data_IF_886639113027
#
_entry.id   IF_886639113027
#
_cell.length_a   1.000
_cell.length_b   1.000
_cell.length_c   1.000
_cell.angle_alpha   90.00
_cell.angle_beta   90.00
_cell.angle_gamma   90.00
#
_symmetry.space_group_name_H-M   'P 1'
#
loop_
_entity.id
_entity.type
_entity.pdbx_description
1 polymer ?
#
# COMPACT_ATOMS: atom_id res chain seq x y z
N UNK A 1 29.80 -20.27 -16.30
CA UNK A 1 29.73 -20.51 -14.48
C UNK A 1 28.40 -20.22 -13.95
N UNK A 2 27.35 -21.02 -14.07
CA UNK A 2 26.14 -20.83 -13.66
C UNK A 2 25.67 -21.18 -12.15
N UNK A 3 25.60 -21.40 -11.17
CA UNK A 3 24.56 -21.85 -9.69
C UNK A 3 24.50 -20.31 -9.08
N UNK A 4 23.25 -19.64 -8.60
CA UNK A 4 21.97 -19.87 -9.14
C UNK A 4 21.44 -20.22 -7.83
N UNK A 5 21.62 -19.08 -7.11
CA UNK A 5 20.54 -19.40 -5.14
C UNK A 5 19.98 -18.26 -4.70
N UNK A 6 18.77 -17.82 -5.89
CA UNK A 6 17.94 -16.93 -5.23
C UNK A 6 16.86 -17.81 -4.35
N UNK A 7 17.05 -17.47 -3.18
CA UNK A 7 16.51 -18.00 -1.81
C UNK A 7 16.07 -17.28 -1.10
N UNK A 8 15.11 -15.84 -1.92
CA UNK A 8 14.33 -15.21 -1.15
C UNK A 8 12.56 -15.55 -0.87
N UNK A 9 12.93 -16.99 0.09
CA UNK A 9 11.91 -17.59 0.67
C UNK A 9 11.57 -16.08 1.87
N UNK A 10 10.60 -15.76 2.41
CA UNK A 10 10.29 -15.33 3.03
C UNK A 10 10.65 -13.88 3.98
N UNK A 11 11.79 -13.14 3.67
CA UNK A 11 11.50 -12.09 4.42
C UNK A 11 10.25 -10.66 4.32
N UNK A 12 9.31 -10.97 3.31
CA UNK A 12 8.12 -10.25 3.07
C UNK A 12 8.59 -8.62 2.54
N UNK A 13 9.64 -8.80 2.24
CA UNK A 13 10.55 -7.61 1.20
C UNK A 13 10.26 -7.50 -0.06
N UNK A 14 10.18 -6.31 -0.90
CA UNK A 14 10.82 -6.14 -2.03
C UNK A 14 11.26 -5.07 -2.60
N UNK A 15 11.73 -4.94 -4.27
CA UNK A 15 12.56 -3.32 -4.50
C UNK A 15 11.42 -2.69 -4.64
N UNK A 16 11.78 -1.62 -4.58
CA UNK A 16 10.70 -0.17 -4.85
C UNK A 16 10.49 -0.19 -6.64
N UNK A 17 11.42 -0.43 -7.61
CA UNK A 17 10.76 -1.08 -8.93
C UNK A 17 9.54 -2.09 -8.69
N UNK A 18 9.98 -2.52 -8.45
CA UNK A 18 8.84 -4.20 -8.38
C UNK A 18 7.49 -3.77 -7.52
N UNK A 19 8.06 -3.08 -6.15
CA UNK A 19 6.45 -2.27 -5.53
C UNK A 19 5.79 -1.23 -6.73
N UNK A 20 6.31 -0.50 -7.62
CA UNK A 20 5.99 -0.04 -8.31
C UNK A 20 5.13 -0.39 -9.14
N UNK A 21 5.86 -1.63 -10.03
CA UNK A 21 5.27 -2.28 -11.25
C UNK A 21 3.76 -3.46 -10.60
N UNK A 22 4.26 -3.83 -9.45
CA UNK A 22 2.69 -4.47 -8.83
C UNK A 22 1.56 -3.43 -8.64
N UNK A 23 2.16 -2.36 -8.05
CA UNK A 23 1.13 -0.89 -7.84
C UNK A 23 0.53 -0.86 -9.01
N UNK A 24 1.03 -0.38 -10.39
CA UNK A 24 0.89 -0.04 -11.25
C UNK A 24 -0.23 -1.46 -12.04
N UNK A 25 0.08 -2.39 -11.95
CA UNK A 25 -0.66 -3.82 -12.51
C UNK A 25 -1.80 -3.88 -11.80
N UNK A 26 -1.81 -3.80 -10.40
CA UNK A 26 -2.82 -4.07 -9.90
C UNK A 26 -4.13 -3.28 -9.77
N UNK A 27 -3.58 -1.73 -9.93
CA UNK A 27 -4.40 -0.51 -9.17
C UNK A 27 -5.76 -0.20 -10.55
N UNK A 28 -5.31 0.00 -11.70
CA UNK A 28 -6.90 -0.44 -12.82
C UNK A 28 -7.27 -1.68 -12.69
N UNK A 29 -8.70 -1.90 -11.95
CA UNK A 29 -9.47 -3.25 -11.73
C UNK A 29 -9.79 -3.28 -10.05
N UNK A 30 -8.86 -2.59 -8.93
CA UNK A 30 -9.64 -2.83 -7.77
C UNK A 30 -10.64 -2.05 -7.10
N UNK A 31 -11.19 -2.72 -6.20
CA UNK A 31 -11.77 -1.63 -5.67
C UNK A 31 -11.54 -0.69 -4.72
N UNK A 32 -12.07 0.52 -4.24
CA UNK A 32 -11.75 1.41 -3.81
C UNK A 32 -11.21 1.33 -2.29
N UNK A 33 -11.53 0.31 -1.38
CA UNK A 33 -10.36 0.19 -0.25
C UNK A 33 -9.19 -0.20 -0.83
N UNK A 34 -8.49 -1.27 -1.68
CA UNK A 34 -7.85 -2.00 -2.12
C UNK A 34 -6.62 -1.04 -2.73
N UNK A 35 -7.47 -0.39 -3.42
CA UNK A 35 -6.91 1.25 -4.25
C UNK A 35 -6.13 2.30 -3.05
N UNK A 36 -6.84 2.25 -2.00
CA UNK A 36 -6.21 3.06 -0.81
C UNK A 36 -5.48 2.50 0.07
N UNK A 37 -5.26 0.62 -0.14
CA UNK A 37 -4.40 0.04 0.96
C UNK A 37 -3.04 0.14 -0.63
N UNK A 38 -3.32 0.00 -1.81
CA UNK A 38 -1.98 -0.11 -2.50
C UNK A 38 -1.95 1.80 -2.57
N UNK A 39 -2.36 2.57 -2.67
CA UNK A 39 -1.70 3.87 -2.30
C UNK A 39 -0.91 4.33 -0.95
N UNK A 40 -1.40 3.78 0.22
CA UNK A 40 -0.99 3.51 1.17
C UNK A 40 0.33 2.80 1.61
N UNK A 41 0.56 1.85 0.43
CA UNK A 41 1.69 1.36 0.57
C UNK A 41 2.86 1.40 -0.05
N UNK A 42 1.93 1.96 -1.13
CA UNK A 42 3.48 2.71 -2.28
C UNK A 42 3.95 4.14 -2.00
N UNK A 43 3.19 4.64 -1.00
CA UNK A 43 3.76 5.76 -0.71
C UNK A 43 5.21 5.26 1.04
N UNK A 44 4.35 4.56 1.61
CA UNK A 44 5.20 4.34 2.70
C UNK A 44 6.43 3.48 1.60
N UNK A 45 6.17 2.43 0.66
CA UNK A 45 7.28 1.91 0.16
C UNK A 45 8.68 2.47 -0.49
N UNK A 46 7.84 4.00 -1.30
CA UNK A 46 8.75 5.20 -1.41
C UNK A 46 9.48 6.05 0.05
N UNK A 47 8.88 6.22 0.75
CA UNK A 47 9.63 6.41 1.84
C UNK A 47 10.63 5.61 2.50
N UNK A 48 10.26 4.03 2.52
CA UNK A 48 11.08 3.39 3.12
C UNK A 48 12.74 3.55 1.93
N UNK A 49 12.65 3.43 0.90
CA UNK A 49 13.55 3.55 -0.25
C UNK A 49 13.99 4.94 -0.04
N UNK A 50 13.61 5.85 -0.04
CA UNK A 50 14.44 7.06 0.20
C UNK A 50 15.18 7.31 1.69
N UNK A 51 14.70 6.47 2.66
CA UNK A 51 15.61 6.29 4.02
C UNK A 51 16.66 4.92 3.46
N UNK A 52 16.84 4.41 2.52
CA UNK A 52 17.64 3.15 2.65
C UNK A 52 16.82 2.08 3.11
N UNK A 53 15.98 1.93 3.42
CA UNK A 53 15.11 0.83 3.54
C UNK A 53 14.14 0.01 2.31
N UNK A 54 14.56 -1.29 2.23
CA UNK A 54 13.55 -1.97 1.26
C UNK A 54 12.10 -1.99 1.93
N UNK A 55 11.16 -2.13 0.33
CA UNK A 55 9.88 -2.08 0.69
C UNK A 55 9.15 -2.76 1.44
N UNK A 56 8.37 -3.16 1.99
CA UNK A 56 7.77 -4.71 2.20
C UNK A 56 6.87 -5.29 1.09
N UNK A 57 6.70 -6.30 0.54
CA UNK A 57 5.28 -7.01 -0.06
C UNK A 57 4.32 -6.16 -0.09
N UNK A 58 3.57 -5.89 -0.56
CA UNK A 58 1.70 -5.49 -0.57
C UNK A 58 0.94 -6.16 0.37
N UNK A 59 0.96 -7.45 0.28
CA UNK A 59 0.87 -8.70 1.45
C UNK A 59 0.93 -8.76 2.98
N UNK A 60 2.67 -8.50 3.03
CA UNK A 60 3.12 -8.38 4.55
C UNK A 60 2.60 -7.08 5.31
N UNK A 61 2.11 -5.45 4.31
CA UNK A 61 2.11 -4.87 4.50
C UNK A 61 0.45 -4.65 4.76
N UNK A 62 -0.15 -5.12 3.85
CA UNK A 62 -1.94 -5.29 4.39
C UNK A 62 -2.01 -5.97 5.60
N UNK A 63 -1.38 -6.90 5.62
CA UNK A 63 -1.62 -8.05 6.98
C UNK A 63 -1.33 -7.19 8.46
N UNK A 64 -0.58 -6.23 8.43
CA UNK A 64 0.19 -5.01 9.41
C UNK A 64 -0.79 -3.95 9.53
N UNK A 65 -1.64 -3.46 8.80
CA UNK A 65 -2.25 -2.10 8.71
C UNK A 65 -3.80 -2.28 8.91
N UNK A 66 -4.50 -1.72 9.33
CA UNK A 66 -6.19 -1.28 9.94
C UNK A 66 -7.05 -0.38 9.12
N UNK A 67 -8.16 -0.35 9.30
CA UNK A 67 -8.72 0.66 8.84
C UNK A 67 -8.65 2.17 9.80
N UNK A 68 -8.42 1.79 10.69
CA UNK A 68 -8.03 2.86 11.38
C UNK A 68 -6.89 3.83 10.90
N UNK A 69 -5.83 2.73 10.60
CA UNK A 69 -4.28 3.72 10.08
C UNK A 69 -4.62 4.13 9.08
N UNK A 70 -5.37 3.16 8.09
CA UNK A 70 -5.91 3.96 6.51
C UNK A 70 -6.47 5.57 6.58
N UNK A 71 -7.88 5.69 8.05
CA UNK A 71 -8.86 6.45 8.34
C UNK A 71 -7.44 7.89 8.34
N UNK A 72 -6.64 7.55 9.42
CA UNK A 72 -5.34 8.41 9.95
C UNK A 72 -4.67 9.02 7.93
N UNK A 73 -4.78 8.01 7.49
CA UNK A 73 -3.74 9.06 6.33
C UNK A 73 -4.42 9.23 5.24
N UNK A 74 -5.71 9.39 5.12
CA UNK A 74 -6.57 10.24 4.76
C UNK A 74 -7.13 11.40 5.17
N UNK A 75 -7.08 11.32 6.53
CA UNK A 75 -7.49 12.61 7.36
C UNK A 75 -6.46 13.82 7.64
N UNK A 76 -5.44 13.34 7.41
CA UNK A 76 -4.08 13.94 7.45
C UNK A 76 -3.70 14.13 5.97
N UNK A 77 -4.45 13.84 5.06
CA UNK A 77 -3.97 14.21 3.53
C UNK A 77 -2.54 13.76 3.24
N UNK A 78 -1.88 12.45 3.53
CA UNK A 78 -1.03 12.24 3.33
C UNK A 78 -1.35 11.36 1.99
N UNK A 79 -2.63 10.82 1.83
CA UNK A 79 -3.10 10.32 0.75
C UNK A 79 -4.02 10.94 -0.14
N UNK A 80 -3.43 11.12 -1.35
CA UNK A 80 -4.94 12.14 -2.28
C UNK A 80 -6.32 11.25 -2.51
N UNK A 81 -6.27 9.88 -2.67
CA UNK A 81 -7.98 9.90 -2.83
C UNK A 81 -9.02 10.50 -4.27
N UNK A 82 -8.52 11.34 -4.53
CA UNK A 82 -9.16 12.35 -5.98
C UNK A 82 -9.99 11.41 -6.85
N UNK A 83 -8.96 10.52 -6.93
CA UNK A 83 -9.34 9.01 -8.22
C UNK A 83 -10.27 8.26 -7.61
N UNK A 84 -10.34 7.71 -6.36
CA UNK A 84 -11.18 7.11 -5.68
C UNK A 84 -12.26 7.72 -4.95
N UNK A 85 -12.88 8.35 -5.31
CA UNK A 85 -13.93 8.99 -4.88
C UNK A 85 -13.85 9.91 -4.01
N UNK A 86 -12.96 10.25 -3.66
CA UNK A 86 -12.41 12.18 -3.02
C UNK A 86 -12.19 11.75 -1.46
N UNK A 87 -11.95 12.66 -0.58
CA UNK A 87 -11.59 13.11 0.53
C UNK A 87 -12.56 12.54 1.46
N UNK A 88 -13.57 13.07 1.37
CA UNK A 88 -14.87 12.98 2.28
C UNK A 88 -15.77 12.00 2.15
N UNK A 89 -15.66 11.40 0.71
CA UNK A 89 -16.35 9.84 0.48
C UNK A 89 -15.16 9.07 1.23
N UNK A 90 -14.11 8.36 1.16
CA UNK A 90 -13.50 7.54 1.25
C UNK A 90 -13.10 7.81 2.92
N UNK A 91 -13.43 9.16 4.04
CA UNK A 91 -13.25 9.22 5.26
C UNK A 91 -15.23 8.92 5.79
N UNK A 92 -15.67 8.80 5.20
CA UNK A 92 -17.30 8.44 5.38
C UNK A 92 -17.14 6.98 5.62
N UNK A 93 -16.56 6.48 4.24
CA UNK A 93 -16.80 4.77 3.91
C UNK A 93 -15.65 4.02 5.42
N UNK A 94 -14.82 4.83 5.50
CA UNK A 94 -13.66 3.86 6.19
C UNK A 94 -14.52 4.20 8.54
N UNK A 95 -15.22 5.49 8.18
CA UNK A 95 -15.95 5.43 9.47
C UNK A 95 -16.98 4.58 9.84
N UNK A 96 -17.67 3.94 8.84
CA UNK A 96 -18.60 3.31 8.64
C UNK A 96 -18.29 1.81 8.62
N UNK A 97 -17.22 1.76 8.14
CA UNK A 97 -16.24 0.00 8.14
C UNK A 97 -15.80 -0.18 9.69
N UNK A 98 -15.77 0.87 10.33
CA UNK A 98 -14.95 0.73 11.57
C UNK A 98 -15.89 0.49 12.92
N UNK A 99 -17.15 1.50 12.89
CA UNK A 99 -18.23 1.05 13.46
C UNK A 99 -19.11 -0.02 13.36
N UNK A 100 -19.18 -1.05 12.25
CA UNK A 100 -19.07 -2.37 12.29
C UNK A 100 -19.02 -3.41 12.90
#
# INVERSE_FOLDING_TARGET
MGIGYYNFNNVGLTSIESAREEYQSLYEGCHWLTKLMLKCWINHSESRNRNGNMPFTFENYNNCMNDRFYLEQVELNIIDCSDIGGKEEILQLLKNRIEQ
#
